data_IF_168376696122
#
_entry.id   IF_168376696122
#
_cell.length_a   1.000
_cell.length_b   1.000
_cell.length_c   1.000
_cell.angle_alpha   90.00
_cell.angle_beta   90.00
_cell.angle_gamma   90.00
#
_symmetry.space_group_name_H-M   'P 1'
#
loop_
_entity.id
_entity.type
_entity.pdbx_description
1 polymer ?
#
# COMPACT_ATOMS: atom_id res chain seq x y z
N UNK A 1 -76.58 -21.59 35.36
CA UNK A 1 -75.91 -21.32 34.39
C UNK A 1 -74.44 -19.89 34.68
N UNK A 2 -75.09 -19.61 36.02
CA UNK A 2 -74.64 -18.04 36.12
C UNK A 2 -73.00 -18.84 37.09
N UNK A 3 -72.83 -19.90 37.70
CA UNK A 3 -71.24 -20.57 38.81
C UNK A 3 -70.56 -20.77 37.54
N UNK A 4 -70.98 -21.51 36.71
CA UNK A 4 -69.99 -22.42 35.47
C UNK A 4 -69.42 -21.30 34.51
N UNK A 5 -70.11 -19.68 33.93
CA UNK A 5 -69.72 -19.20 33.71
C UNK A 5 -68.11 -17.78 34.50
N UNK A 6 -68.66 -17.41 35.57
CA UNK A 6 -67.88 -16.94 36.57
C UNK A 6 -66.73 -17.52 36.63
N UNK A 7 -66.64 -19.11 36.99
CA UNK A 7 -65.28 -19.76 37.28
C UNK A 7 -65.15 -20.24 35.65
N UNK A 8 -65.19 -19.92 34.54
CA UNK A 8 -64.26 -19.86 33.62
C UNK A 8 -63.89 -18.92 32.89
N UNK A 9 -64.40 -17.54 33.33
CA UNK A 9 -64.16 -16.41 33.13
C UNK A 9 -62.59 -15.95 34.33
N UNK A 10 -62.85 -16.52 35.54
CA UNK A 10 -61.90 -16.35 37.04
C UNK A 10 -60.91 -17.15 36.04
N UNK A 11 -60.63 -18.34 36.06
CA UNK A 11 -59.64 -18.79 35.57
C UNK A 11 -59.01 -18.57 33.73
N UNK A 12 -59.92 -18.14 33.04
CA UNK A 12 -59.05 -17.53 31.96
C UNK A 12 -58.23 -15.98 31.96
N UNK A 13 -58.84 -15.32 33.26
CA UNK A 13 -58.20 -14.07 33.75
C UNK A 13 -56.74 -14.70 34.26
N UNK A 14 -56.39 -15.26 34.73
CA UNK A 14 -55.27 -16.36 35.72
C UNK A 14 -54.47 -16.42 34.33
N UNK A 15 -54.97 -17.59 33.46
CA UNK A 15 -54.18 -17.53 32.02
C UNK A 15 -53.45 -16.19 31.57
N UNK A 16 -54.44 -15.40 31.46
CA UNK A 16 -54.19 -14.06 30.38
C UNK A 16 -53.08 -13.79 31.51
N UNK A 17 -53.05 -13.34 32.75
CA UNK A 17 -52.51 -12.78 33.87
C UNK A 17 -51.19 -13.87 33.62
N UNK A 18 -50.85 -15.49 33.82
CA UNK A 18 -49.45 -15.62 33.71
C UNK A 18 -49.31 -15.65 32.54
N UNK A 19 -49.56 -15.89 31.07
CA UNK A 19 -48.97 -15.98 29.91
C UNK A 19 -48.47 -14.41 29.48
N UNK A 20 -49.09 -13.42 29.56
CA UNK A 20 -48.29 -12.13 29.19
C UNK A 20 -46.43 -11.70 29.57
N UNK A 21 -46.80 -12.30 31.11
CA UNK A 21 -45.55 -12.41 31.64
C UNK A 21 -44.23 -13.02 31.09
N UNK A 22 -45.20 -14.38 30.92
CA UNK A 22 -44.38 -15.76 30.49
C UNK A 22 -44.04 -15.05 28.78
N UNK A 23 -44.60 -14.81 28.05
CA UNK A 23 -43.96 -14.34 26.40
C UNK A 23 -43.23 -13.48 26.56
N UNK A 24 -43.26 -11.86 27.76
CA UNK A 24 -42.07 -11.00 27.98
C UNK A 24 -40.94 -11.35 28.42
N UNK A 25 -41.05 -12.11 29.29
CA UNK A 25 -39.74 -13.13 29.69
C UNK A 25 -39.10 -14.05 28.43
N UNK A 26 -40.19 -14.67 27.75
CA UNK A 26 -39.36 -15.13 26.66
C UNK A 26 -38.70 -14.41 25.76
N UNK A 27 -39.23 -13.46 25.23
CA UNK A 27 -39.28 -12.35 24.64
C UNK A 27 -37.77 -12.14 24.90
N UNK A 28 -37.18 -11.89 25.69
CA UNK A 28 -36.31 -10.89 26.81
C UNK A 28 -35.09 -12.14 26.63
N UNK A 29 -35.73 -13.34 26.64
CA UNK A 29 -34.88 -14.62 26.38
C UNK A 29 -34.02 -15.16 25.00
N UNK A 30 -35.05 -14.77 24.03
CA UNK A 30 -34.58 -15.23 22.33
C UNK A 30 -34.34 -13.72 21.76
N UNK A 31 -34.12 -12.38 22.53
CA UNK A 31 -33.64 -11.67 22.15
C UNK A 31 -32.19 -11.14 22.30
N UNK A 32 -31.96 -11.85 23.69
CA UNK A 32 -30.42 -12.48 23.90
C UNK A 32 -29.93 -13.47 23.09
N UNK A 33 -30.62 -14.78 22.86
CA UNK A 33 -30.16 -15.86 22.44
C UNK A 33 -30.27 -15.87 20.90
N UNK A 34 -30.38 -14.79 20.12
CA UNK A 34 -29.76 -14.44 18.58
C UNK A 34 -28.48 -14.20 18.41
N UNK A 35 -27.39 -13.83 19.38
CA UNK A 35 -26.25 -13.43 19.35
C UNK A 35 -26.09 -14.57 18.40
N UNK A 36 -25.39 -14.29 16.71
CA UNK A 36 -24.98 -14.83 15.85
C UNK A 36 -23.51 -15.30 16.66
N UNK A 37 -23.14 -15.84 17.08
CA UNK A 37 -21.98 -16.81 17.68
C UNK A 37 -20.97 -16.54 16.38
N UNK A 38 -20.02 -15.36 16.60
CA UNK A 38 -18.94 -15.78 15.40
C UNK A 38 -18.16 -16.53 15.78
N UNK A 39 -18.24 -18.08 15.15
CA UNK A 39 -17.83 -19.25 15.01
C UNK A 39 -16.05 -19.22 14.70
N UNK A 40 -15.79 -18.47 13.62
CA UNK A 40 -14.37 -17.99 12.79
C UNK A 40 -14.17 -17.15 12.10
N UNK A 41 -13.27 -16.46 12.02
CA UNK A 41 -13.31 -15.53 11.09
C UNK A 41 -13.04 -13.97 11.36
N UNK A 42 -13.62 -12.91 10.47
CA UNK A 42 -12.98 -11.93 10.59
C UNK A 42 -14.40 -11.22 11.56
N UNK A 43 -13.89 -10.53 12.33
CA UNK A 43 -15.19 -9.58 13.57
C UNK A 43 -14.96 -8.55 13.22
N UNK A 44 -16.66 -7.22 12.72
CA UNK A 44 -16.61 -6.34 12.90
C UNK A 44 -16.76 -5.55 14.46
N UNK A 45 -15.80 -5.29 14.67
CA UNK A 45 -15.31 -4.73 16.45
C UNK A 45 -15.55 -3.04 15.86
N UNK A 46 -15.97 -2.44 17.40
CA UNK A 46 -15.91 -1.09 17.48
C UNK A 46 -14.50 -0.57 17.42
N UNK A 47 -14.15 0.78 17.22
CA UNK A 47 -12.96 1.83 17.24
C UNK A 47 -12.71 1.46 19.07
N UNK A 48 -13.56 1.48 19.72
CA UNK A 48 -12.73 1.74 21.65
C UNK A 48 -12.77 0.25 22.02
N UNK A 49 -13.36 -0.85 21.21
CA UNK A 49 -12.97 -2.16 21.43
C UNK A 49 -11.53 -2.73 20.69
N UNK A 50 -11.39 -2.04 19.48
CA UNK A 50 -10.32 -2.33 18.60
C UNK A 50 -9.05 -1.65 19.24
N UNK A 51 -9.07 -0.73 19.92
CA UNK A 51 -8.09 0.24 20.83
C UNK A 51 -7.56 -0.36 22.57
N UNK A 52 -8.60 -0.48 22.67
CA UNK A 52 -8.60 -1.97 24.05
C UNK A 52 -7.97 -2.94 23.91
N UNK A 53 -8.36 -3.58 22.70
CA UNK A 53 -7.89 -4.97 22.17
C UNK A 53 -6.37 -4.65 22.00
N UNK A 54 -5.53 -3.86 21.09
CA UNK A 54 -4.25 -3.51 21.12
C UNK A 54 -3.19 -3.29 22.28
N UNK A 55 -3.92 -2.15 22.55
CA UNK A 55 -3.04 -2.05 24.23
C UNK A 55 -3.48 -3.33 25.18
N UNK A 56 -4.38 -4.10 25.25
CA UNK A 56 -4.69 -5.34 25.93
C UNK A 56 -3.78 -6.39 25.66
N UNK A 57 -3.13 -6.51 23.96
CA UNK A 57 -1.98 -7.60 23.77
C UNK A 57 -0.71 -6.53 23.26
N UNK A 58 -0.54 -5.36 24.01
CA UNK A 58 0.90 -5.13 23.94
C UNK A 58 1.36 -5.12 22.86
N UNK A 59 0.33 -4.87 21.67
CA UNK A 59 0.44 -4.49 20.46
C UNK A 59 1.32 -3.31 19.83
N UNK A 60 2.55 -2.95 19.38
CA UNK A 60 2.93 -1.49 19.34
C UNK A 60 2.21 -1.04 18.30
N UNK A 61 1.56 0.30 17.66
CA UNK A 61 1.17 0.78 16.55
C UNK A 61 1.98 1.79 15.82
N UNK A 62 2.43 1.38 14.36
CA UNK A 62 3.23 2.73 14.31
C UNK A 62 2.63 3.60 13.09
N UNK A 63 1.66 3.07 12.13
CA UNK A 63 1.30 3.86 11.02
C UNK A 63 0.28 4.73 11.78
N UNK A 64 0.37 6.24 11.73
CA UNK A 64 -1.11 7.00 12.28
C UNK A 64 -1.87 7.48 10.60
N UNK A 65 -2.90 7.24 10.68
CA UNK A 65 -3.65 7.18 9.04
C UNK A 65 -4.93 8.78 9.77
N UNK A 66 -4.73 8.94 10.50
CA UNK A 66 -5.08 10.56 10.99
C UNK A 66 -6.21 10.51 12.78
N UNK A 67 -7.00 11.15 12.47
CA UNK A 67 -8.15 11.04 14.14
C UNK A 67 -9.42 10.71 13.51
N UNK A 68 -10.01 9.39 14.22
CA UNK A 68 -11.44 9.88 14.95
C UNK A 68 -12.75 10.91 15.85
N UNK A 69 -13.33 11.18 15.75
CA UNK A 69 -14.17 11.48 17.05
C UNK A 69 -14.55 10.87 17.74
N UNK A 70 -14.40 10.57 18.56
CA UNK A 70 -14.81 9.74 20.17
C UNK A 70 -15.88 10.24 20.45
N UNK A 71 -17.09 9.98 20.79
CA UNK A 71 -17.91 10.70 21.71
C UNK A 71 -18.45 9.56 23.07
N UNK A 72 -18.55 9.62 24.03
CA UNK A 72 -18.38 9.42 25.29
C UNK A 72 -19.88 10.33 26.04
N UNK A 73 -20.64 9.31 26.70
CA UNK A 73 -21.90 9.74 27.32
C UNK A 73 -21.54 11.75 28.05
N UNK A 74 -20.06 12.08 28.12
CA UNK A 74 -19.85 13.25 29.13
C UNK A 74 -18.44 13.87 27.93
N UNK A 75 -18.06 13.22 26.98
CA UNK A 75 -16.97 13.90 26.87
C UNK A 75 -16.40 13.80 25.04
N UNK A 76 -16.30 14.76 24.16
CA UNK A 76 -16.09 14.54 23.04
C UNK A 76 -14.35 14.13 22.80
N UNK A 77 -13.41 13.40 22.24
CA UNK A 77 -12.20 13.03 22.32
C UNK A 77 -11.89 13.07 20.67
N UNK A 78 -10.65 14.06 20.13
CA UNK A 78 -10.30 13.51 18.91
C UNK A 78 -8.93 12.49 19.41
N UNK A 79 -9.10 11.24 18.84
CA UNK A 79 -8.21 10.17 19.29
C UNK A 79 -7.10 9.23 17.57
N UNK A 80 -6.65 9.19 17.60
CA UNK A 80 -5.45 8.89 16.57
C UNK A 80 -6.10 7.48 16.06
N UNK A 81 -5.95 7.26 14.94
CA UNK A 81 -6.46 6.13 14.35
C UNK A 81 -5.04 6.00 13.89
N UNK A 82 -4.32 4.71 14.82
CA UNK A 82 -3.16 4.11 14.08
C UNK A 82 -3.17 2.64 13.71
N UNK A 83 -2.30 2.02 12.97
CA UNK A 83 -2.34 0.47 12.48
C UNK A 83 -1.38 -0.19 13.20
N UNK A 84 -1.37 -1.08 13.62
CA UNK A 84 -0.06 -1.92 14.58
C UNK A 84 0.98 -1.96 13.85
N UNK A 85 2.01 -2.05 14.21
CA UNK A 85 3.20 -2.40 13.68
C UNK A 85 3.25 -3.73 13.00
N UNK A 86 3.97 -4.08 11.76
CA UNK A 86 3.51 -5.12 10.81
C UNK A 86 2.68 -4.87 9.40
N UNK A 87 1.83 -3.87 9.69
CA UNK A 87 1.00 -3.88 8.59
C UNK A 87 2.06 -3.74 7.15
N UNK A 88 2.52 -5.12 6.63
CA UNK A 88 3.55 -4.79 5.27
C UNK A 88 3.57 -3.79 4.26
N UNK A 89 2.12 -3.89 3.83
CA UNK A 89 1.55 -3.06 2.95
C UNK A 89 0.28 -2.55 3.16
N UNK A 90 0.03 -1.01 3.14
CA UNK A 90 -1.18 -1.31 3.04
C UNK A 90 -1.87 -0.78 1.84
N UNK A 91 -3.19 -0.86 1.45
CA UNK A 91 -4.23 -0.71 0.38
C UNK A 91 -5.05 0.50 0.87
N UNK A 92 -5.24 1.91 0.33
CA UNK A 92 -6.37 2.11 0.46
C UNK A 92 -7.41 1.95 -1.13
N UNK A 93 -8.71 1.73 -0.15
CA UNK A 93 -9.88 1.19 -1.58
C UNK A 93 -10.72 2.33 -1.49
N UNK A 94 -11.30 2.45 -2.42
CA UNK A 94 -12.62 3.07 -2.61
C UNK A 94 -13.08 3.83 -4.27
N UNK A 95 -14.44 4.61 -3.83
CA UNK A 95 -14.29 5.12 -5.13
C UNK A 95 -13.88 6.61 -5.15
N UNK A 96 -13.73 7.40 -6.54
CA UNK A 96 -13.78 8.37 -6.41
C UNK A 96 -13.96 9.87 -5.16
N UNK A 97 -13.58 10.75 -4.60
CA UNK A 97 -14.07 11.45 -3.42
C UNK A 97 -14.22 10.69 -2.35
N UNK A 98 -14.04 9.62 -2.22
CA UNK A 98 -14.18 8.68 -0.68
C UNK A 98 -13.01 9.06 0.13
N UNK A 99 -12.05 10.23 -0.23
CA UNK A 99 -11.11 10.55 0.98
C UNK A 99 -9.51 9.55 0.95
N UNK A 100 -9.51 9.11 -0.36
CA UNK A 100 -8.06 8.22 -0.19
C UNK A 100 -7.00 9.03 0.26
N UNK A 101 -6.98 10.26 -0.99
CA UNK A 101 -5.97 11.06 -0.80
C UNK A 101 -5.59 11.85 0.48
N UNK A 102 -6.60 12.11 1.10
CA UNK A 102 -6.37 12.46 2.34
C UNK A 102 -6.03 11.60 3.90
N UNK A 103 -6.53 10.38 3.66
CA UNK A 103 -5.67 9.53 4.35
C UNK A 103 -4.19 9.42 3.96
N UNK A 104 -3.81 9.41 2.77
CA UNK A 104 -2.37 9.37 2.44
C UNK A 104 -1.87 10.56 2.71
N UNK A 105 -2.21 11.79 2.61
CA UNK A 105 -1.73 12.83 3.43
C UNK A 105 -1.47 12.81 5.11
N UNK A 106 -2.44 12.54 5.53
CA UNK A 106 -2.53 11.93 6.91
C UNK A 106 -1.20 11.56 7.74
N UNK A 107 -1.29 9.76 6.77
CA UNK A 107 -0.37 9.09 6.93
C UNK A 107 1.16 9.80 6.51
N UNK A 108 1.49 10.95 5.55
CA UNK A 108 2.61 11.55 5.21
C UNK A 108 3.06 12.72 6.29
N UNK A 109 1.96 13.46 6.89
CA UNK A 109 2.23 13.87 7.83
C UNK A 109 2.64 13.52 9.35
N UNK A 110 2.56 11.81 9.55
CA UNK A 110 3.22 11.17 10.26
C UNK A 110 4.45 10.66 10.42
N UNK A 111 4.50 10.33 8.75
CA UNK A 111 6.45 10.30 8.35
C UNK A 111 6.90 11.43 8.79
N UNK A 112 6.69 12.18 8.39
CA UNK A 112 7.55 13.48 8.46
C UNK A 112 7.41 14.05 9.64
N UNK A 113 6.31 13.67 10.91
CA UNK A 113 6.66 13.49 12.17
C UNK A 113 8.26 13.02 13.03
N UNK A 114 8.53 11.42 12.50
CA UNK A 114 8.67 10.59 12.36
C UNK A 114 10.00 10.61 12.06
N UNK A 115 10.57 12.07 11.38
CA UNK A 115 11.49 11.77 10.47
C UNK A 115 11.90 11.02 9.39
N UNK A 116 10.83 9.90 8.87
CA UNK A 116 10.98 9.02 8.07
C UNK A 116 10.94 9.54 6.72
N UNK A 117 12.04 8.90 5.87
CA UNK A 117 12.20 9.42 4.59
C UNK A 117 11.33 8.76 3.35
N UNK A 118 10.11 9.56 2.70
CA UNK A 118 9.45 8.56 1.88
C UNK A 118 9.72 8.92 0.31
N UNK A 119 9.22 7.74 -0.32
CA UNK A 119 9.53 8.11 -2.05
C UNK A 119 7.64 8.19 -2.22
N UNK A 120 7.09 9.31 -2.75
CA UNK A 120 6.09 9.65 -3.08
C UNK A 120 6.49 9.52 -4.67
N UNK A 121 5.10 8.16 -5.42
CA UNK A 121 5.12 8.80 -6.63
C UNK A 121 3.94 9.29 -7.04
N UNK A 122 4.08 10.50 -7.48
CA UNK A 122 2.55 11.54 -7.43
C UNK A 122 2.40 11.81 -9.11
N UNK A 123 1.62 11.04 -9.86
CA UNK A 123 1.13 11.46 -10.94
C UNK A 123 0.05 11.96 -11.25
N UNK A 124 -0.05 12.83 -10.29
CA UNK A 124 -1.47 14.19 -10.48
C UNK A 124 -0.93 15.09 -9.76
N UNK A 125 0.66 15.80 -9.65
CA UNK A 125 0.64 16.66 -8.66
C UNK A 125 -0.50 16.95 -7.64
N UNK A 126 -0.41 15.96 -6.86
CA UNK A 126 -1.40 16.15 -5.68
C UNK A 126 -1.10 16.35 -4.37
N UNK A 127 0.26 15.71 -3.90
CA UNK A 127 1.09 15.84 -3.48
C UNK A 127 2.16 16.42 -3.04
N UNK A 128 2.67 16.50 -4.19
CA UNK A 128 3.97 18.22 -4.45
C UNK A 128 3.11 19.45 -4.32
N UNK A 129 1.59 19.48 -4.74
CA UNK A 129 1.09 20.96 -4.48
C UNK A 129 0.69 21.10 -2.81
N UNK A 130 0.76 20.20 -1.71
CA UNK A 130 0.64 19.95 -0.74
C UNK A 130 1.10 20.15 -0.06
N UNK A 131 2.95 19.25 -0.17
CA UNK A 131 3.57 19.09 1.12
C UNK A 131 4.55 19.43 0.50
N UNK A 132 4.91 19.45 -0.58
CA UNK A 132 6.45 19.46 -1.20
C UNK A 132 7.22 20.86 -0.52
N UNK A 133 8.36 20.40 -0.02
CA UNK A 133 9.38 21.58 0.47
C UNK A 133 10.72 22.24 0.06
N UNK A 134 10.74 23.31 -0.70
CA UNK A 134 11.78 23.82 -1.61
C UNK A 134 12.47 23.69 -0.94
N UNK A 135 14.08 22.87 -1.12
CA UNK A 135 15.45 23.20 -0.57
C UNK A 135 15.57 22.12 0.56
N UNK A 136 14.49 21.02 0.72
CA UNK A 136 14.72 20.22 1.74
C UNK A 136 13.96 18.45 0.71
N UNK A 137 12.92 19.02 0.34
CA UNK A 137 12.70 17.87 -0.60
C UNK A 137 13.52 17.29 -1.80
N UNK A 138 13.32 16.69 -2.99
CA UNK A 138 13.91 16.16 -3.59
C UNK A 138 12.73 15.90 -4.90
N UNK A 139 12.73 16.33 -5.95
CA UNK A 139 11.79 15.89 -7.33
C UNK A 139 12.49 15.02 -8.10
N UNK A 140 12.28 13.85 -8.84
CA UNK A 140 12.57 13.45 -9.37
C UNK A 140 11.47 13.52 -10.80
N UNK A 141 11.73 14.34 -11.75
CA UNK A 141 11.13 14.18 -12.75
C UNK A 141 11.57 14.83 -14.50
N UNK A 142 12.01 13.79 -15.34
CA UNK A 142 12.87 14.81 -16.54
C UNK A 142 12.22 15.98 -17.01
N UNK A 143 10.97 16.05 -16.95
CA UNK A 143 10.35 17.50 -17.55
C UNK A 143 10.36 18.80 -16.63
N UNK A 144 10.84 18.48 -15.27
CA UNK A 144 10.84 19.34 -14.10
C UNK A 144 12.26 20.32 -14.13
N UNK A 145 12.72 21.34 -14.22
CA UNK A 145 13.55 21.92 -14.20
C UNK A 145 14.46 22.46 -12.68
N UNK A 146 13.29 21.67 -11.68
CA UNK A 146 14.28 21.68 -10.34
C UNK A 146 14.17 20.17 -9.88
N UNK A 147 14.33 19.48 -10.83
CA UNK A 147 14.56 17.53 -10.65
C UNK A 147 16.11 17.35 -10.80
N UNK A 148 16.09 16.62 -9.50
CA UNK A 148 17.45 15.95 -9.91
C UNK A 148 18.09 15.44 -10.87
N UNK A 149 19.16 15.57 -11.27
CA UNK A 149 19.96 15.02 -12.28
C UNK A 149 20.25 13.33 -11.54
N UNK A 150 20.01 12.31 -12.65
CA UNK A 150 20.47 10.80 -12.26
C UNK A 150 20.63 10.21 -13.48
N UNK A 151 22.20 9.51 -13.35
CA UNK A 151 22.44 8.63 -14.52
C UNK A 151 22.39 7.68 -14.04
N UNK A 152 21.91 6.66 -14.21
CA UNK A 152 21.91 5.35 -13.71
C UNK A 152 23.36 4.19 -13.72
N UNK A 153 24.34 5.18 -14.52
CA UNK A 153 25.60 4.55 -14.82
C UNK A 153 26.33 4.80 -13.61
N UNK A 154 25.63 5.37 -12.59
CA UNK A 154 26.24 6.00 -11.07
C UNK A 154 25.73 5.00 -9.98
N UNK A 155 24.83 4.38 -10.45
CA UNK A 155 24.23 3.01 -9.64
C UNK A 155 25.28 1.63 -9.73
N UNK A 156 26.38 1.62 -10.79
CA UNK A 156 27.01 0.34 -10.91
C UNK A 156 27.73 0.45 -10.46
N UNK A 157 27.63 -0.25 -9.39
CA UNK A 157 28.97 -0.56 -8.30
C UNK A 157 29.86 -1.83 -8.49
N UNK A 158 29.00 -2.42 -8.71
CA UNK A 158 29.72 -3.58 -9.53
C UNK A 158 29.62 -4.38 -11.11
N UNK A 159 29.91 -5.42 -11.59
CA UNK A 159 29.67 -5.62 -12.64
C UNK A 159 28.03 -6.70 -12.81
N UNK A 160 27.99 -7.18 -12.11
CA UNK A 160 26.71 -8.10 -11.67
C UNK A 160 25.45 -6.97 -11.71
N UNK A 161 25.88 -5.60 -11.30
CA UNK A 161 24.71 -4.62 -11.54
C UNK A 161 24.52 -4.21 -12.73
N UNK A 162 25.08 -4.49 -13.93
CA UNK A 162 24.83 -4.37 -15.03
C UNK A 162 23.98 -5.16 -15.85
N UNK A 163 23.64 -6.62 -15.02
CA UNK A 163 22.62 -7.61 -15.48
C UNK A 163 21.64 -6.90 -15.02
N UNK A 164 21.30 -6.54 -13.67
CA UNK A 164 20.16 -6.31 -13.14
C UNK A 164 19.94 -5.01 -13.59
N UNK A 165 20.74 -4.14 -14.05
CA UNK A 165 19.62 -2.95 -14.73
C UNK A 165 19.45 -2.96 -16.44
N UNK A 166 20.13 -3.63 -17.08
CA UNK A 166 19.89 -4.64 -18.18
C UNK A 166 18.52 -4.72 -18.54
N UNK A 167 17.90 -6.01 -17.08
CA UNK A 167 17.28 -6.52 -16.66
C UNK A 167 15.82 -5.91 -16.33
N UNK A 168 16.00 -4.52 -16.15
CA UNK A 168 14.70 -3.17 -15.23
C UNK A 168 14.85 -2.32 -16.70
N UNK A 169 15.82 -2.65 -17.34
CA UNK A 169 15.64 -1.40 -18.63
C UNK A 169 14.85 -2.68 -19.52
N UNK A 170 15.10 -3.33 -19.74
CA UNK A 170 14.05 -4.21 -20.76
C UNK A 170 13.53 -5.54 -19.91
N UNK A 171 11.96 -5.67 -19.22
CA UNK A 171 11.59 -6.06 -18.59
C UNK A 171 10.95 -7.15 -18.98
N UNK A 172 10.55 -8.12 -18.37
CA UNK A 172 9.89 -9.77 -18.60
C UNK A 172 8.61 -9.52 -19.92
N UNK A 173 8.58 -10.04 -20.75
CA UNK A 173 7.13 -9.99 -21.38
C UNK A 173 6.49 -11.01 -21.20
N UNK A 174 5.37 -10.88 -20.11
CA UNK A 174 4.26 -12.18 -19.19
C UNK A 174 3.67 -12.83 -20.98
N UNK A 175 4.15 -12.27 -21.72
CA UNK A 175 3.14 -13.34 -22.79
C UNK A 175 4.40 -14.84 -23.15
N UNK A 176 3.80 -15.87 -23.73
CA UNK A 176 4.30 -16.73 -24.48
C UNK A 176 5.23 -16.80 -25.51
N UNK A 177 5.66 -15.29 -25.42
CA UNK A 177 7.09 -14.92 -26.30
C UNK A 177 8.39 -15.60 -26.27
N UNK A 178 8.64 -15.85 -27.47
CA UNK A 178 10.21 -16.25 -27.72
C UNK A 178 11.42 -15.99 -26.48
N UNK A 179 11.78 -16.33 -25.47
CA UNK A 179 12.73 -15.92 -24.62
C UNK A 179 14.08 -15.10 -25.41
N UNK A 180 14.17 -15.06 -26.40
CA UNK A 180 15.30 -15.00 -27.58
C UNK A 180 14.65 -12.89 -27.67
N UNK A 181 13.79 -12.76 -27.24
CA UNK A 181 13.17 -11.24 -27.32
C UNK A 181 13.65 -10.66 -26.33
N UNK A 182 13.53 -11.30 -25.69
CA UNK A 182 13.91 -10.54 -23.88
C UNK A 182 15.57 -10.47 -23.57
N UNK A 183 15.86 -11.60 -23.92
CA UNK A 183 17.28 -12.14 -23.90
C UNK A 183 18.47 -11.92 -24.37
N UNK A 184 18.30 -11.50 -25.63
CA UNK A 184 19.30 -11.05 -26.73
C UNK A 184 19.60 -9.55 -26.40
N UNK A 185 18.57 -8.62 -26.38
CA UNK A 185 18.70 -7.30 -25.81
C UNK A 185 19.34 -6.90 -24.68
N UNK A 186 18.92 -7.64 -23.49
CA UNK A 186 19.50 -7.75 -22.44
C UNK A 186 21.25 -7.82 -22.86
N UNK A 187 21.24 -8.75 -23.05
CA UNK A 187 23.09 -9.09 -23.24
C UNK A 187 23.82 -8.27 -24.46
N UNK A 188 22.87 -7.20 -25.36
CA UNK A 188 23.66 -6.31 -25.98
C UNK A 188 23.59 -5.05 -25.16
N UNK A 189 22.57 -4.45 -24.57
CA UNK A 189 22.98 -3.54 -23.28
C UNK A 189 23.68 -3.29 -22.24
N UNK A 190 23.81 -4.78 -21.81
CA UNK A 190 24.98 -5.12 -21.02
C UNK A 190 26.26 -4.85 -21.15
N UNK A 191 26.69 -5.57 -22.72
CA UNK A 191 27.81 -5.36 -23.41
C UNK A 191 28.51 -4.03 -24.27
N UNK A 192 27.37 -3.28 -24.18
CA UNK A 192 27.38 -1.48 -24.24
C UNK A 192 27.82 -0.74 -23.01
N UNK A 193 26.79 -1.29 -22.17
CA UNK A 193 27.38 0.05 -20.82
C UNK A 193 28.30 -0.61 -20.16
N UNK A 194 29.35 -2.03 -20.13
CA UNK A 194 30.64 -2.41 -19.75
C UNK A 194 31.49 -1.46 -20.96
N UNK A 195 31.18 -1.99 -21.96
CA UNK A 195 32.23 -0.84 -22.89
C UNK A 195 32.44 0.86 -22.69
N UNK A 196 30.82 1.31 -22.39
CA UNK A 196 31.39 3.04 -21.95
C UNK A 196 31.85 3.08 -20.92
N UNK A 197 31.60 2.28 -19.80
CA UNK A 197 32.27 2.61 -18.42
C UNK A 197 33.78 2.26 -19.02
N UNK A 198 34.22 1.08 -19.21
CA UNK A 198 35.77 1.25 -19.99
C UNK A 198 36.63 1.49 -20.80
N UNK A 199 35.46 3.00 -21.49
CA UNK A 199 35.94 4.35 -21.93
C UNK A 199 35.49 5.30 -21.53
N UNK A 200 35.11 5.05 -20.43
CA UNK A 200 35.14 6.69 -19.54
C UNK A 200 33.97 7.49 -20.39
N UNK A 201 33.31 6.86 -21.06
CA UNK A 201 31.98 7.79 -21.43
C UNK A 201 30.78 6.91 -20.90
N UNK A 202 30.36 6.68 -19.65
CA UNK A 202 29.45 6.62 -18.93
C UNK A 202 28.21 7.37 -18.42
N UNK A 203 27.35 7.61 -19.55
CA UNK A 203 26.33 8.24 -19.81
C UNK A 203 25.26 7.78 -20.50
N UNK A 204 23.92 8.23 -19.94
CA UNK A 204 22.97 7.79 -20.58
C UNK A 204 22.94 8.08 -22.32
N UNK A 205 23.00 9.58 -22.18
CA UNK A 205 22.96 9.92 -24.01
C UNK A 205 23.59 9.32 -24.87
N UNK A 206 25.11 8.85 -24.55
CA UNK A 206 26.14 8.00 -25.11
C UNK A 206 25.23 6.87 -25.68
N UNK A 207 24.94 5.91 -24.53
CA UNK A 207 24.12 4.72 -24.92
C UNK A 207 23.22 4.80 -25.74
N UNK A 208 22.47 5.85 -25.72
CA UNK A 208 21.07 6.51 -26.13
C UNK A 208 21.71 6.51 -28.00
N UNK A 209 22.51 7.00 -28.23
CA UNK A 209 23.27 7.70 -29.17
C UNK A 209 23.95 6.22 -29.55
N UNK A 210 24.48 5.06 -28.85
CA UNK A 210 24.96 3.92 -29.96
C UNK A 210 23.68 3.25 -30.13
N UNK A 211 22.66 2.90 -29.12
CA UNK A 211 21.22 2.13 -29.27
C UNK A 211 20.69 2.65 -30.85
N UNK A 212 20.98 3.77 -31.07
CA UNK A 212 20.09 4.52 -31.80
C UNK A 212 21.23 4.51 -33.68
N UNK A 213 22.01 4.49 -33.50
CA UNK A 213 23.49 3.66 -34.22
C UNK A 213 22.81 2.65 -35.24
N UNK A 214 23.14 2.88 -36.10
CA UNK A 214 23.29 1.65 -37.72
C UNK A 214 23.77 0.40 -36.93
N UNK A 215 23.25 -0.73 -37.08
CA UNK A 215 23.86 -2.30 -36.77
C UNK A 215 25.00 -2.37 -36.79
N UNK A 216 25.82 -1.81 -38.27
CA UNK A 216 27.25 -2.06 -38.18
C UNK A 216 28.23 -1.17 -37.32
N UNK A 217 27.80 -0.29 -36.64
CA UNK A 217 28.37 0.45 -35.70
C UNK A 217 27.89 -0.19 -34.40
N UNK A 218 27.19 -0.67 -33.89
CA UNK A 218 26.79 -1.59 -32.90
C UNK A 218 27.72 -2.59 -32.47
N UNK A 219 27.87 -2.92 -33.89
CA UNK A 219 28.74 -4.63 -34.38
C UNK A 219 29.99 -4.28 -34.39
N UNK A 220 30.44 -3.08 -34.74
CA UNK A 220 31.93 -2.40 -34.39
C UNK A 220 32.24 -2.23 -33.21
N UNK A 221 31.25 -1.64 -32.04
CA UNK A 221 31.95 -1.37 -30.75
C UNK A 221 31.88 -2.66 -30.17
N UNK A 222 30.80 -3.66 -29.83
CA UNK A 222 30.59 -4.92 -29.24
C UNK A 222 32.11 -5.63 -29.86
N UNK A 223 32.63 -6.14 -30.95
CA UNK A 223 33.42 -6.44 -31.92
C UNK A 223 35.22 -6.01 -30.72
N UNK A 224 35.11 -4.25 -30.84
CA UNK A 224 36.38 -3.67 -30.06
C UNK A 224 36.20 -4.35 -28.44
N UNK A 225 34.74 -4.48 -27.78
CA UNK A 225 34.87 -4.62 -26.13
C UNK A 225 35.27 -6.56 -25.90
N UNK A 226 35.19 -7.62 -27.26
CA UNK A 226 35.81 -8.25 -26.77
C UNK A 226 36.96 -8.54 -26.96
N UNK A 227 37.82 -7.54 -27.97
CA UNK A 227 39.17 -7.14 -28.01
C UNK A 227 40.03 -6.93 -26.46
N UNK A 228 38.92 -6.28 -25.59
CA UNK A 228 39.83 -5.54 -24.68
C UNK A 228 39.83 -6.32 -23.36
N UNK A 229 38.84 -7.84 -23.22
CA UNK A 229 38.71 -8.13 -22.82
C UNK A 229 39.63 -9.30 -22.46
N UNK A 230 39.91 -9.76 -23.61
CA UNK A 230 41.19 -10.73 -23.88
C UNK A 230 42.43 -9.97 -23.64
N UNK A 231 42.50 -8.57 -23.09
CA UNK A 231 43.88 -8.48 -22.70
C UNK A 231 44.30 -7.67 -21.15
N UNK A 232 43.14 -8.28 -20.62
CA UNK A 232 43.57 -8.48 -19.42
C UNK A 232 44.15 -9.18 -18.31
#
# INVERSE_FOLDING_TARGET
MRNLLQNTLGKSFVVYIGVIPLVYFFSLITEKSETIKTVRGAELSTFKKYIFDLARENIQTDVCIGTTITKSLLKTARQAVCMPEMAGHILFIGSTGTGKTNSILQMLEWYEAEGIPCIILDAKNEYIAKKFRPGVDLIFNPLDCDSIQWNFFDEIKRWPDIDALSAFIVPENKSHSDPIWTHAPREIIAALIELLIKMKHANCGELWSVLNAGVSTIRKALKHSNNMCVRG
#
